data_IF_099131453364
#
_entry.id   IF_099131453364
#
_cell.length_a   1.000
_cell.length_b   1.000
_cell.length_c   1.000
_cell.angle_alpha   90.00
_cell.angle_beta   90.00
_cell.angle_gamma   90.00
#
_symmetry.space_group_name_H-M   'P 1'
#
loop_
_entity.id
_entity.type
_entity.pdbx_description
1 polymer ?
#
# COMPACT_ATOMS: atom_id res chain seq x y z
N UNK A 1 18.14 40.70 -13.10
CA UNK A 1 17.00 40.72 -12.67
C UNK A 1 16.66 39.56 -11.57
N UNK A 2 16.42 40.50 -10.27
CA UNK A 2 16.21 40.12 -9.07
C UNK A 2 14.80 39.17 -8.91
N UNK A 3 14.90 37.58 -9.01
CA UNK A 3 13.81 36.86 -8.85
C UNK A 3 13.32 37.37 -7.71
N UNK A 4 12.47 38.23 -7.79
CA UNK A 4 11.34 38.47 -6.49
C UNK A 4 10.71 36.85 -6.11
N UNK A 5 11.60 36.51 -4.40
CA UNK A 5 10.55 35.33 -4.03
C UNK A 5 9.62 35.73 -3.17
N UNK A 6 8.38 35.13 -4.18
CA UNK A 6 7.05 36.00 -3.23
C UNK A 6 6.80 34.85 -1.99
N UNK A 7 7.44 35.86 -1.29
CA UNK A 7 6.64 35.45 0.25
C UNK A 7 5.56 34.65 0.91
N UNK A 8 4.73 34.49 -0.75
CA UNK A 8 3.12 34.22 -0.81
C UNK A 8 2.83 33.01 -1.61
N UNK A 9 4.39 32.40 -2.28
CA UNK A 9 4.10 30.74 -2.68
C UNK A 9 3.39 30.04 -1.70
N UNK A 10 4.09 29.37 -1.03
CA UNK A 10 3.55 28.69 0.28
C UNK A 10 2.29 29.20 0.56
N UNK A 11 1.64 30.52 0.54
CA UNK A 11 -0.01 30.65 0.52
C UNK A 11 -0.68 29.98 -0.78
N UNK A 12 -0.53 30.36 -1.89
CA UNK A 12 -0.66 29.73 -3.17
C UNK A 12 -0.44 28.72 -2.60
N UNK A 13 0.17 27.47 -2.46
CA UNK A 13 0.26 26.31 -2.37
C UNK A 13 -1.13 25.51 -1.62
N UNK A 14 -0.96 26.42 -0.16
CA UNK A 14 -1.92 26.09 0.81
C UNK A 14 -3.39 26.56 0.02
N UNK A 15 -3.42 26.97 -0.38
CA UNK A 15 -4.75 28.00 -1.46
C UNK A 15 -5.34 26.84 -2.14
N UNK A 16 -4.16 26.22 -3.12
CA UNK A 16 -4.69 25.27 -4.15
C UNK A 16 -4.74 23.80 -3.40
N UNK A 17 -4.02 23.68 -2.52
CA UNK A 17 -4.37 22.44 -1.66
C UNK A 17 -5.60 22.04 -1.21
N UNK A 18 -5.98 23.25 -0.63
CA UNK A 18 -7.18 23.34 0.29
C UNK A 18 -8.45 23.59 -0.64
N UNK A 19 -8.20 24.19 -1.90
CA UNK A 19 -9.36 24.19 -2.98
C UNK A 19 -9.29 22.68 -3.59
N UNK A 20 -8.10 21.66 -3.80
CA UNK A 20 -8.36 20.12 -4.17
C UNK A 20 -8.92 19.54 -3.17
N UNK A 21 -8.38 20.06 -1.65
CA UNK A 21 -9.52 19.12 -0.93
C UNK A 21 -11.03 19.34 -0.84
N UNK A 22 -11.42 20.46 -0.96
CA UNK A 22 -12.65 20.92 -0.68
C UNK A 22 -13.51 20.16 -2.47
N UNK A 23 -12.96 20.59 -3.05
CA UNK A 23 -13.46 20.14 -4.49
C UNK A 23 -13.57 18.52 -4.09
N UNK A 24 -12.63 18.03 -4.13
CA UNK A 24 -13.05 16.18 -3.68
C UNK A 24 -13.84 15.95 -2.83
N UNK A 25 -13.87 16.42 -2.05
CA UNK A 25 -14.90 16.29 -0.63
C UNK A 25 -16.46 16.85 -1.41
N UNK A 26 -16.47 18.13 -2.01
CA UNK A 26 -18.30 17.98 -2.64
C UNK A 26 -18.31 17.44 -3.53
N UNK A 27 -17.56 16.65 -4.25
CA UNK A 27 -17.40 15.85 -5.57
C UNK A 27 -17.84 14.70 -4.79
N UNK A 28 -17.27 14.26 -3.90
CA UNK A 28 -17.66 12.83 -3.46
C UNK A 28 -19.37 13.39 -2.49
N UNK A 29 -19.48 13.99 -2.05
CA UNK A 29 -21.09 14.21 -1.65
C UNK A 29 -22.33 14.58 -2.49
N UNK A 30 -22.11 14.95 -3.86
CA UNK A 30 -22.51 14.89 -4.93
C UNK A 30 -22.31 13.60 -5.39
N UNK A 31 -21.52 13.02 -6.10
CA UNK A 31 -21.51 11.05 -6.99
C UNK A 31 -21.98 10.60 -5.72
N UNK A 32 -21.82 10.60 -4.37
CA UNK A 32 -22.70 9.61 -3.74
C UNK A 32 -24.28 10.18 -3.00
N UNK A 33 -24.71 11.45 -3.31
CA UNK A 33 -25.88 11.93 -2.83
C UNK A 33 -26.04 11.82 -1.11
N UNK A 34 -24.62 11.85 -0.50
CA UNK A 34 -24.75 12.16 0.75
C UNK A 34 -23.68 12.45 1.26
N UNK A 35 -24.11 13.29 2.65
CA UNK A 35 -22.64 13.54 3.62
C UNK A 35 -21.52 12.91 3.95
N UNK A 36 -21.70 11.53 3.90
CA UNK A 36 -20.86 10.76 4.63
C UNK A 36 -21.24 9.32 3.92
N UNK A 37 -19.91 9.27 2.50
CA UNK A 37 -20.66 8.05 1.28
C UNK A 37 -19.65 6.99 2.18
N UNK A 38 -18.83 6.47 3.07
CA UNK A 38 -18.30 5.86 3.83
C UNK A 38 -18.54 5.19 5.06
N UNK A 39 -18.93 4.34 5.26
CA UNK A 39 -19.09 3.91 7.15
C UNK A 39 -18.51 2.44 7.36
N UNK A 40 -18.27 2.16 8.40
CA UNK A 40 -17.35 1.28 8.87
C UNK A 40 -18.55 0.36 9.82
N UNK A 41 -18.87 -0.66 9.44
CA UNK A 41 -19.56 -1.82 10.57
C UNK A 41 -19.28 -1.91 11.71
N UNK A 42 -19.81 -1.82 12.62
CA UNK A 42 -19.40 -1.47 14.10
C UNK A 42 -20.16 -2.58 15.01
N UNK A 43 -21.05 -3.43 14.42
CA UNK A 43 -21.53 -4.85 14.97
C UNK A 43 -21.74 -6.06 13.94
N UNK A 44 -22.01 -7.02 14.99
CA UNK A 44 -22.21 -8.35 14.00
C UNK A 44 -23.48 -8.52 13.67
N UNK A 45 -24.14 -7.47 13.80
CA UNK A 45 -26.29 -8.05 13.52
C UNK A 45 -26.33 -8.41 12.23
N UNK A 46 -25.17 -7.93 11.31
CA UNK A 46 -25.42 -8.47 9.53
C UNK A 46 -24.47 -9.17 9.06
N UNK A 47 -24.17 -10.39 9.93
CA UNK A 47 -23.48 -11.50 9.41
C UNK A 47 -24.78 -12.52 9.12
N UNK A 48 -24.02 -12.97 8.18
CA UNK A 48 -22.69 -13.42 7.69
C UNK A 48 -22.04 -12.64 6.43
N UNK A 49 -23.65 -11.57 5.87
CA UNK A 49 -23.40 -10.70 4.71
C UNK A 49 -22.27 -9.52 4.67
N UNK A 50 -22.40 -8.76 5.83
CA UNK A 50 -21.12 -7.80 6.31
C UNK A 50 -20.45 -8.61 7.42
N UNK A 51 -19.15 -7.94 7.94
CA UNK A 51 -18.44 -8.21 8.51
C UNK A 51 -18.35 -7.25 9.46
N UNK A 52 -17.84 -7.58 10.61
CA UNK A 52 -17.13 -6.23 11.57
C UNK A 52 -15.84 -5.72 11.13
N UNK A 53 -15.91 -4.48 10.87
CA UNK A 53 -14.39 -3.58 10.04
C UNK A 53 -14.87 -3.72 8.77
N UNK A 54 -15.44 -4.38 8.06
CA UNK A 54 -15.90 -3.58 6.46
C UNK A 54 -16.49 -2.43 6.22
N UNK A 55 -15.68 -1.73 5.60
CA UNK A 55 -16.16 -0.57 5.24
C UNK A 55 -17.14 -0.63 3.72
N UNK A 56 -18.51 0.13 4.30
CA UNK A 56 -19.63 0.33 3.41
C UNK A 56 -19.44 1.29 2.56
N UNK A 57 -19.75 1.27 1.42
CA UNK A 57 -19.82 2.73 0.48
C UNK A 57 -21.76 2.39 0.32
N UNK A 58 -22.23 3.94 0.30
CA UNK A 58 -23.22 4.23 0.49
C UNK A 58 -23.63 5.39 -0.44
N UNK A 59 -24.80 5.21 -1.07
CA UNK A 59 -25.47 5.35 -2.52
C UNK A 59 -26.65 6.11 -1.66
N UNK A 60 -27.07 7.76 -1.34
CA UNK A 60 -28.26 8.64 -0.82
C UNK A 60 -28.43 9.12 -2.02
N UNK A 61 -27.96 8.82 -3.55
CA UNK A 61 -29.10 9.44 -4.33
C UNK A 61 -30.19 8.56 -5.16
N UNK A 62 -30.01 7.17 -4.50
CA UNK A 62 -31.54 6.58 -4.68
C UNK A 62 -32.64 6.80 -3.67
N UNK A 63 -34.02 7.51 -4.29
CA UNK A 63 -34.67 7.65 -3.37
C UNK A 63 -35.90 6.87 -2.42
N UNK A 64 -36.11 7.53 -1.51
CA UNK A 64 -36.43 6.45 0.00
C UNK A 64 -37.25 5.65 -0.93
N UNK A 65 -38.16 6.38 -2.10
CA UNK A 65 -39.39 4.90 -2.36
C UNK A 65 -38.92 3.86 -3.23
N UNK A 66 -37.40 3.98 -4.00
CA UNK A 66 -36.93 3.03 -4.94
C UNK A 66 -36.24 2.07 -4.36
N UNK A 67 -36.44 1.85 -2.38
CA UNK A 67 -36.05 0.83 -2.03
C UNK A 67 -37.12 -0.56 -1.78
N UNK A 68 -36.05 -1.71 -1.92
CA UNK A 68 -36.93 -2.64 -2.02
C UNK A 68 -37.04 -3.78 -1.15
N UNK A 69 -37.38 -4.84 -1.01
CA UNK A 69 -37.31 -6.03 -0.23
C UNK A 69 -35.74 -6.39 -0.16
N UNK A 70 -35.30 -7.15 0.83
CA UNK A 70 -33.73 -7.12 0.61
C UNK A 70 -32.58 -6.43 0.39
N UNK A 71 -32.75 -4.99 0.24
CA UNK A 71 -32.22 -4.03 0.20
C UNK A 71 -31.54 -3.78 1.32
N UNK A 72 -30.15 -3.90 1.65
CA UNK A 72 -29.86 -3.02 2.77
C UNK A 72 -29.19 -1.45 3.01
N UNK A 73 -29.99 -1.35 3.80
CA UNK A 73 -29.89 0.49 3.72
C UNK A 73 -29.16 0.79 5.11
N UNK A 74 -28.29 2.29 5.28
CA UNK A 74 -27.77 3.01 6.14
C UNK A 74 -29.15 4.35 6.54
N UNK A 75 -28.94 4.54 8.07
CA UNK A 75 -30.47 5.02 8.37
C UNK A 75 -29.72 5.22 9.59
N UNK A 76 -30.58 6.61 10.76
CA UNK A 76 -30.11 6.69 11.59
C UNK A 76 -31.86 6.44 12.26
N UNK A 77 -31.12 6.06 13.59
CA UNK A 77 -32.26 5.24 14.63
C UNK A 77 -33.45 6.49 14.40
N UNK A 78 -34.80 5.70 14.45
CA UNK A 78 -35.92 6.68 14.65
C UNK A 78 -36.05 6.92 16.03
N UNK A 79 -35.86 5.96 16.70
CA UNK A 79 -36.02 6.82 18.47
C UNK A 79 -34.59 7.68 18.34
N UNK A 80 -34.67 8.82 18.54
CA UNK A 80 -33.93 9.62 18.49
C UNK A 80 -32.61 10.59 18.04
N UNK A 81 -32.32 9.63 16.94
CA UNK A 81 -31.13 9.42 15.79
C UNK A 81 -29.75 9.61 16.35
N UNK A 82 -29.66 8.67 17.42
CA UNK A 82 -28.15 9.01 18.46
C UNK A 82 -27.19 8.15 17.76
N UNK A 83 -27.34 7.38 16.73
CA UNK A 83 -26.93 6.59 15.97
C UNK A 83 -27.08 6.04 14.37
N UNK A 84 -26.26 6.04 13.94
CA UNK A 84 -26.40 5.41 12.51
C UNK A 84 -26.48 3.94 12.81
N UNK A 85 -27.83 3.28 11.72
CA UNK A 85 -27.66 1.54 11.99
C UNK A 85 -28.07 1.24 10.65
N UNK A 86 -27.02 0.23 10.18
CA UNK A 86 -27.35 -1.12 8.50
C UNK A 86 -27.84 -1.90 8.64
N UNK A 87 -28.77 -2.08 8.29
CA UNK A 87 -29.72 -3.21 8.28
C UNK A 87 -30.06 -3.46 6.78
N UNK A 88 -30.87 -5.02 6.69
CA UNK A 88 -31.16 -5.17 5.67
C UNK A 88 -33.00 -4.58 5.93
N UNK A 89 -33.77 -4.69 4.77
CA UNK A 89 -35.32 -4.50 4.19
C UNK A 89 -35.51 -5.43 4.47
N UNK A 90 -36.78 -5.97 5.40
CA UNK A 90 -37.57 -7.43 5.60
C UNK A 90 -39.31 -6.95 4.85
N UNK A 91 -39.80 -5.40 4.81
CA UNK A 91 -41.25 -4.89 4.53
C UNK A 91 -40.93 -3.93 4.21
N UNK A 92 -42.06 -3.45 3.25
CA UNK A 92 -42.43 -2.25 2.88
C UNK A 92 -43.99 -1.72 3.16
N UNK A 93 -44.36 -0.51 3.86
CA UNK A 93 -45.66 -0.37 4.29
C UNK A 93 -46.29 0.56 3.24
N UNK A 94 -46.45 0.20 1.87
CA UNK A 94 -46.86 1.04 0.38
C UNK A 94 -48.11 2.01 1.08
N UNK A 95 -48.96 1.62 1.75
CA UNK A 95 -49.75 1.64 2.04
C UNK A 95 -50.35 2.61 3.03
N UNK A 96 -49.42 2.81 3.63
CA UNK A 96 -49.70 3.72 4.84
C UNK A 96 -48.97 5.30 4.96
N UNK A 97 -49.81 5.96 5.34
CA UNK A 97 -49.08 7.35 5.56
C UNK A 97 -48.49 7.72 6.88
N UNK A 98 -47.44 7.84 7.00
CA UNK A 98 -46.36 8.01 6.10
C UNK A 98 -45.67 6.67 5.82
N UNK A 99 -45.09 6.54 4.46
CA UNK A 99 -44.58 5.38 3.59
C UNK A 99 -43.53 4.97 4.80
N UNK A 100 -43.57 3.61 5.59
CA UNK A 100 -42.76 3.18 6.06
C UNK A 100 -41.79 1.82 5.63
N UNK A 101 -40.86 1.63 6.50
CA UNK A 101 -39.97 0.28 5.81
C UNK A 101 -39.60 -0.17 7.46
N UNK A 102 -39.64 -1.25 7.55
CA UNK A 102 -39.06 -2.33 8.85
C UNK A 102 -38.29 -3.05 7.82
N UNK A 103 -36.74 -2.67 8.71
CA UNK A 103 -35.62 -3.17 8.72
C UNK A 103 -34.78 -4.54 9.61
N UNK A 104 -34.13 -5.52 9.42
CA UNK A 104 -33.74 -5.83 10.25
C UNK A 104 -32.13 -6.51 10.23
N UNK A 105 -31.58 -6.72 11.59
CA UNK A 105 -30.15 -7.28 11.02
C UNK A 105 -30.48 -8.66 10.19
N UNK A 106 -29.32 -8.84 9.52
CA UNK A 106 -29.70 -10.90 9.43
C UNK A 106 -29.11 -11.90 10.10
N UNK A 107 -28.27 -11.29 11.30
CA UNK A 107 -28.09 -11.93 12.63
C UNK A 107 -29.32 -12.39 13.72
N UNK A 108 -30.18 -10.77 13.55
CA UNK A 108 -31.11 -10.66 14.62
C UNK A 108 -31.99 -11.71 14.39
N UNK A 109 -32.97 -11.80 15.94
CA UNK A 109 -33.68 -12.60 15.53
C UNK A 109 -35.36 -12.17 14.86
N UNK A 110 -35.84 -10.60 15.43
CA UNK A 110 -36.78 -9.36 15.02
C UNK A 110 -36.48 -8.06 15.34
N UNK A 111 -37.30 -7.54 14.28
CA UNK A 111 -36.92 -6.36 14.51
C UNK A 111 -37.29 -5.90 15.52
N UNK A 112 -37.17 -4.28 16.14
CA UNK A 112 -37.27 -3.86 17.22
C UNK A 112 -37.58 -2.19 16.83
N UNK A 113 -38.93 -1.88 17.68
CA UNK A 113 -39.23 -0.60 17.66
C UNK A 113 -38.46 0.47 18.07
N UNK A 114 -38.56 1.41 17.43
CA UNK A 114 -37.69 2.76 17.72
C UNK A 114 -36.28 2.37 17.49
N UNK A 115 -35.90 1.25 16.86
CA UNK A 115 -34.71 1.44 16.44
C UNK A 115 -34.42 0.92 14.89
N UNK A 116 -35.10 -0.04 14.50
CA UNK A 116 -34.94 -0.74 13.02
C UNK A 116 -36.25 -0.55 12.29
N UNK A 117 -37.74 -0.11 13.16
CA UNK A 117 -38.62 0.31 12.22
C UNK A 117 -39.69 1.26 13.62
N UNK A 118 -40.68 2.11 12.75
CA UNK A 118 -40.79 2.02 11.51
C UNK A 118 -39.29 2.85 11.07
N UNK A 119 -38.79 3.18 9.46
CA UNK A 119 -38.07 4.08 9.01
C UNK A 119 -39.44 5.03 8.05
N UNK A 120 -39.12 6.33 8.31
CA UNK A 120 -39.20 6.93 7.43
C UNK A 120 -38.32 7.64 6.45
N UNK A 121 -38.29 8.79 5.48
CA UNK A 121 -37.72 9.54 4.51
C UNK A 121 -36.35 10.54 5.70
N UNK A 122 -37.08 10.69 6.59
CA UNK A 122 -36.29 11.39 7.48
C UNK A 122 -35.03 10.94 7.93
N UNK A 123 -34.91 9.58 8.35
CA UNK A 123 -34.23 8.73 8.75
C UNK A 123 -33.41 8.31 7.88
N UNK A 124 -33.76 7.39 6.87
CA UNK A 124 -33.13 7.09 5.47
C UNK A 124 -31.73 8.06 5.03
N UNK A 125 -30.39 7.26 5.30
CA UNK A 125 -29.81 7.58 4.07
C UNK A 125 -28.79 7.74 3.45
N UNK A 126 -29.05 6.57 2.41
CA UNK A 126 -28.84 5.47 1.21
C UNK A 126 -28.63 3.89 1.17
N UNK A 127 -28.47 3.42 0.35
CA UNK A 127 -28.57 2.32 -0.03
C UNK A 127 -26.90 1.74 -0.26
N UNK A 128 -26.87 0.67 0.86
CA UNK A 128 -25.19 0.12 0.42
C UNK A 128 -25.03 -0.29 -0.83
N UNK A 129 -24.13 0.50 -1.39
CA UNK A 129 -23.69 -0.33 -3.08
C UNK A 129 -22.77 -0.89 -3.30
N UNK A 130 -21.54 -0.55 -2.35
CA UNK A 130 -20.27 -1.64 -2.47
C UNK A 130 -19.90 -1.89 -0.55
N UNK A 131 -19.59 -2.95 -0.86
CA UNK A 131 -18.83 -3.41 0.56
C UNK A 131 -17.14 -3.79 0.26
N UNK A 132 -16.56 -3.02 0.83
CA UNK A 132 -15.31 -3.17 1.30
C UNK A 132 -14.33 -3.79 2.24
N UNK A 133 -14.44 -5.09 2.22
CA UNK A 133 -13.75 -6.27 3.40
C UNK A 133 -12.94 -6.06 3.96
N UNK A 134 -12.34 -6.03 5.33
CA UNK A 134 -11.55 -5.97 6.19
C UNK A 134 -10.72 -4.07 6.29
N UNK A 135 -11.05 -3.24 5.52
CA UNK A 135 -10.18 -2.04 5.38
C UNK A 135 -10.29 -1.25 6.39
N UNK A 136 -11.49 -1.51 7.54
CA UNK A 136 -11.77 -1.33 8.63
C UNK A 136 -10.89 -1.32 9.93
N UNK A 137 -9.73 -2.84 9.77
CA UNK A 137 -8.83 -3.05 10.51
C UNK A 137 -7.96 -1.70 10.20
N UNK A 138 -7.70 -1.01 9.17
CA UNK A 138 -6.65 0.02 9.02
C UNK A 138 -7.04 1.19 9.80
N UNK A 139 -8.50 2.07 10.18
CA UNK A 139 -8.78 2.06 10.55
C UNK A 139 -8.08 2.31 12.34
N UNK A 140 -8.85 1.16 12.75
CA UNK A 140 -7.87 0.45 13.90
C UNK A 140 -6.47 0.91 14.41
N UNK A 141 -5.68 0.66 13.34
CA UNK A 141 -4.24 0.87 13.62
C UNK A 141 -4.02 2.32 13.59
N UNK A 142 -4.52 3.30 13.09
CA UNK A 142 -4.61 4.84 13.54
C UNK A 142 -5.67 4.96 14.64
N UNK A 143 -6.30 4.18 15.79
CA UNK A 143 -6.70 5.26 16.60
C UNK A 143 -5.58 4.39 17.85
N UNK A 144 -5.56 5.13 19.06
CA UNK A 144 -4.67 5.09 20.51
C UNK A 144 -5.25 3.47 21.13
N UNK A 145 -4.09 2.64 21.33
CA UNK A 145 -3.06 3.49 21.82
C UNK A 145 -1.79 3.08 20.39
N UNK A 146 -2.42 2.26 19.42
CA UNK A 146 -1.60 1.81 18.57
C UNK A 146 -0.76 2.93 17.37
N UNK A 147 -1.51 4.06 17.60
CA UNK A 147 -1.53 5.43 16.34
C UNK A 147 -0.03 5.85 17.86
N UNK A 148 0.53 5.80 19.15
CA UNK A 148 1.57 6.59 19.47
C UNK A 148 2.92 5.60 19.24
N UNK A 149 2.42 4.57 19.29
CA UNK A 149 3.42 3.21 18.50
C UNK A 149 4.10 4.04 17.46
N UNK A 150 3.15 4.28 16.67
CA UNK A 150 3.61 4.47 15.36
C UNK A 150 4.16 5.73 14.54
N UNK A 151 3.56 6.40 15.57
CA UNK A 151 4.30 7.48 15.63
C UNK A 151 5.33 7.69 16.24
N UNK A 152 5.65 7.16 17.19
CA UNK A 152 6.88 6.78 18.27
C UNK A 152 7.93 6.53 17.02
N UNK A 153 7.72 5.20 16.14
CA UNK A 153 8.38 4.61 15.63
C UNK A 153 9.22 5.42 14.16
N UNK A 154 7.92 6.40 13.58
CA UNK A 154 8.53 7.38 12.72
C UNK A 154 9.21 8.64 12.86
N UNK A 155 8.82 9.15 14.37
CA UNK A 155 10.13 10.00 15.03
C UNK A 155 11.53 9.45 15.00
N UNK A 156 11.65 8.03 15.75
CA UNK A 156 12.79 7.60 15.90
C UNK A 156 13.29 7.28 14.72
N UNK A 157 12.84 6.73 13.65
CA UNK A 157 13.44 6.54 11.98
C UNK A 157 13.87 8.26 11.62
N UNK A 158 13.20 8.80 11.76
CA UNK A 158 13.85 10.51 11.43
C UNK A 158 14.97 10.71 11.91
N UNK A 159 14.56 10.39 13.66
CA UNK A 159 15.96 10.72 14.10
C UNK A 159 17.29 9.74 13.87
N UNK A 160 17.12 8.61 13.43
CA UNK A 160 18.28 7.83 13.26
C UNK A 160 18.81 8.63 12.11
N UNK A 161 17.66 8.53 11.05
CA UNK A 161 18.24 8.92 9.32
C UNK A 161 19.09 10.64 9.71
N UNK A 162 18.58 11.56 10.71
CA UNK A 162 19.04 12.76 10.94
C UNK A 162 20.80 12.41 11.60
N UNK A 163 20.57 11.80 12.87
CA UNK A 163 22.00 11.61 12.91
C UNK A 163 23.08 10.44 12.27
N UNK A 164 22.69 9.41 11.25
CA UNK A 164 23.24 8.86 10.08
C UNK A 164 23.78 9.91 9.31
N UNK A 165 23.29 10.70 8.88
CA UNK A 165 23.43 11.77 8.25
C UNK A 165 24.49 12.77 8.31
N UNK A 166 24.54 13.09 9.73
CA UNK A 166 25.61 14.13 10.36
C UNK A 166 27.17 13.35 10.49
N UNK A 167 26.95 11.71 9.59
CA UNK A 167 28.51 10.61 10.09
C UNK A 167 28.97 10.71 8.90
N UNK A 168 28.00 11.06 7.57
CA UNK A 168 28.62 11.05 6.02
C UNK A 168 29.49 12.24 5.96
N UNK A 169 28.80 13.25 6.36
CA UNK A 169 30.02 14.74 6.12
C UNK A 169 31.12 14.34 7.06
N UNK A 170 31.32 14.02 8.10
CA UNK A 170 32.27 14.15 9.04
C UNK A 170 33.38 12.89 8.23
N UNK A 171 32.81 11.90 7.93
CA UNK A 171 33.84 11.49 7.13
C UNK A 171 35.06 11.83 5.80
N UNK A 172 33.95 12.38 4.97
CA UNK A 172 34.73 13.11 4.13
C UNK A 172 35.34 14.07 4.58
N UNK A 173 35.16 14.82 5.16
CA UNK A 173 35.90 16.17 5.71
C UNK A 173 37.14 15.71 6.37
N UNK A 174 37.01 14.67 6.94
CA UNK A 174 38.31 14.34 7.99
C UNK A 174 39.28 13.25 6.83
N UNK A 175 38.95 13.01 6.00
CA UNK A 175 39.50 12.35 4.85
C UNK A 175 39.93 13.27 3.98
N UNK A 176 39.30 14.71 3.77
CA UNK A 176 39.88 15.83 2.42
C UNK A 176 41.17 16.54 3.57
N UNK A 177 41.12 16.43 5.10
CA UNK A 177 41.56 17.96 5.83
C UNK A 177 43.27 17.00 6.25
N UNK A 178 43.26 15.27 6.03
CA UNK A 178 44.38 14.45 5.98
C UNK A 178 45.17 15.00 4.64
N UNK A 179 45.13 14.85 3.82
CA UNK A 179 45.73 15.20 2.11
C UNK A 179 46.77 16.31 1.75
N UNK A 180 46.28 17.49 2.88
CA UNK A 180 46.68 18.97 2.70
C UNK A 180 47.34 19.14 3.52
N UNK A 181 49.00 18.27 3.70
CA UNK A 181 50.08 18.43 4.26
C UNK A 181 51.34 17.54 4.30
N UNK A 182 51.99 17.65 2.59
CA UNK A 182 53.38 17.46 2.10
C UNK A 182 53.51 18.78 1.08
N UNK A 183 53.62 19.76 1.51
CA UNK A 183 54.22 20.23 0.03
C UNK A 183 55.88 20.34 0.59
N UNK A 184 57.05 19.80 0.41
CA UNK A 184 57.89 20.16 0.08
C UNK A 184 59.32 18.80 -0.10
N UNK A 185 59.30 18.97 -1.46
CA UNK A 185 60.50 18.97 -2.31
C UNK A 185 60.55 18.23 -3.68
N UNK A 186 61.50 19.28 -4.24
CA UNK A 186 61.57 19.73 -6.30
C UNK A 186 62.49 18.37 -6.39
N UNK A 187 62.25 18.06 -7.58
CA UNK A 187 63.15 16.98 -8.93
C UNK A 187 62.49 15.65 -8.59
N UNK A 188 61.86 15.48 -8.88
CA UNK A 188 62.03 14.37 -10.48
C UNK A 188 61.07 14.04 -11.68
N UNK A 189 61.25 14.50 -12.76
CA UNK A 189 61.05 14.51 -14.16
C UNK A 189 60.20 13.13 -14.24
N UNK A 190 59.11 12.90 -15.40
CA UNK A 190 58.84 11.56 -16.28
C UNK A 190 58.00 10.33 -15.73
N UNK A 191 57.08 10.05 -16.22
CA UNK A 191 56.76 8.86 -16.81
C UNK A 191 56.65 7.57 -16.22
N UNK A 192 55.76 6.86 -15.53
CA UNK A 192 55.86 5.93 -16.53
C UNK A 192 54.57 5.01 -16.24
N UNK A 193 53.74 4.62 -16.46
CA UNK A 193 52.53 3.37 -16.11
C UNK A 193 53.20 2.55 -15.98
N UNK A 194 53.36 1.87 -14.55
CA UNK A 194 53.74 0.39 -13.98
C UNK A 194 53.26 0.51 -12.78
N UNK A 195 52.64 -1.09 -11.98
CA UNK A 195 52.75 -1.26 -10.71
C UNK A 195 51.40 -1.10 -10.24
N UNK A 196 50.54 -1.69 -10.84
CA UNK A 196 48.78 -2.20 -9.89
C UNK A 196 48.67 -3.59 -10.10
N UNK A 197 49.97 -3.83 -10.48
CA UNK A 197 49.92 -5.64 -10.30
C UNK A 197 50.87 -6.30 -9.31
N UNK A 198 51.12 -5.88 -7.62
CA UNK A 198 51.45 -6.05 -6.44
C UNK A 198 50.50 -5.83 -5.72
N UNK A 199 49.32 -6.14 -5.00
CA UNK A 199 49.19 -6.52 -4.02
C UNK A 199 48.68 -7.84 -3.66
N UNK A 200 49.58 -8.84 -2.59
CA UNK A 200 49.18 -10.49 -2.25
C UNK A 200 47.96 -10.46 -1.67
N UNK A 201 47.62 -11.61 -2.86
CA UNK A 201 46.30 -12.16 -2.19
C UNK A 201 46.79 -13.55 -1.16
N UNK A 202 45.90 -13.41 -0.06
CA UNK A 202 46.55 -14.37 0.82
C UNK A 202 45.84 -15.56 0.29
N UNK A 203 46.87 -16.24 1.37
CA UNK A 203 46.67 -17.97 0.68
C UNK A 203 45.60 -18.56 1.42
N UNK A 204 44.57 -18.10 2.18
CA UNK A 204 43.31 -18.53 2.68
C UNK A 204 41.88 -18.50 2.16
N UNK A 205 41.83 -18.15 0.94
CA UNK A 205 40.39 -18.13 0.38
C UNK A 205 40.25 -19.20 -1.17
N UNK A 206 41.79 -19.86 -1.55
CA UNK A 206 41.52 -20.56 -2.24
C UNK A 206 41.30 -21.74 -2.48
N UNK A 207 41.40 -22.47 -1.38
CA UNK A 207 41.23 -24.66 -1.06
C UNK A 207 39.52 -24.68 -0.38
N UNK A 208 38.95 -23.55 0.17
CA UNK A 208 37.53 -23.61 0.09
C UNK A 208 36.66 -23.64 -1.13
N UNK A 209 37.00 -23.03 -2.19
CA UNK A 209 36.75 -22.55 -3.40
C UNK A 209 36.56 -23.96 -4.60
N UNK A 210 38.21 -24.38 -4.41
CA UNK A 210 37.57 -26.16 -4.88
C UNK A 210 37.03 -27.73 -4.68
N UNK A 211 36.91 -27.41 -3.08
CA UNK A 211 36.34 -28.62 -2.15
C UNK A 211 35.33 -28.49 -2.36
N UNK A 212 33.94 -27.20 -2.51
CA UNK A 212 32.86 -26.65 -2.71
C UNK A 212 32.09 -27.28 -4.47
N UNK A 213 33.52 -27.04 -4.95
CA UNK A 213 33.01 -26.55 -6.61
C UNK A 213 33.38 -28.64 -7.24
N UNK A 214 33.90 -29.06 -6.29
CA UNK A 214 34.20 -30.38 -6.51
C UNK A 214 33.29 -31.42 -5.71
N UNK A 215 33.15 -31.01 -4.67
CA UNK A 215 31.36 -31.68 -4.27
C UNK A 215 30.25 -31.31 -5.58
N UNK A 216 29.86 -30.14 -5.65
CA UNK A 216 28.68 -30.06 -6.78
C UNK A 216 29.25 -30.85 -8.03
N UNK A 217 30.36 -31.28 -8.51
CA UNK A 217 30.48 -31.76 -9.59
C UNK A 217 30.19 -33.22 -9.53
N UNK A 218 30.17 -33.86 -8.08
CA UNK A 218 29.64 -35.24 -7.96
C UNK A 218 28.75 -36.18 -7.49
N UNK A 219 27.98 -34.44 -7.75
CA UNK A 219 26.11 -34.63 -7.48
C UNK A 219 25.27 -34.75 -8.68
N UNK A 220 26.27 -34.57 -9.50
CA UNK A 220 25.78 -34.27 -11.08
C UNK A 220 25.93 -35.47 -12.04
N UNK A 221 27.02 -36.71 -11.93
CA UNK A 221 27.63 -37.56 -12.68
C UNK A 221 28.32 -37.14 -13.50
N UNK A 222 28.93 -36.14 -14.08
CA UNK A 222 30.03 -35.58 -15.20
C UNK A 222 31.39 -35.86 -15.10
N UNK A 223 31.94 -36.78 -15.47
CA UNK A 223 33.10 -36.75 -15.81
C UNK A 223 34.19 -36.02 -16.21
N UNK A 224 34.80 -35.08 -16.10
CA UNK A 224 35.59 -34.13 -16.73
C UNK A 224 37.15 -34.61 -17.93
N UNK A 225 37.13 -35.43 -18.02
CA UNK A 225 38.80 -36.42 -18.17
C UNK A 225 37.94 -36.62 -20.20
N UNK A 226 37.79 -35.72 -21.09
CA UNK A 226 38.37 -36.40 -22.37
C UNK A 226 37.76 -34.80 -23.48
N UNK A 227 39.21 -34.06 -22.94
CA UNK A 227 40.09 -32.69 -24.08
C UNK A 227 41.23 -33.06 -24.38
N UNK A 228 41.38 -34.28 -25.24
CA UNK A 228 42.95 -33.81 -26.28
C UNK A 228 42.20 -34.08 -27.48
N UNK A 229 42.38 -32.98 -28.77
CA UNK A 229 43.16 -33.41 -29.53
C UNK A 229 42.14 -32.39 -31.06
N UNK A 230 42.78 -31.08 -31.28
CA UNK A 230 42.86 -30.08 -32.16
C UNK A 230 43.07 -30.56 -33.54
N UNK A 231 42.55 -30.05 -34.66
CA UNK A 231 41.08 -29.93 -35.61
C UNK A 231 41.52 -30.85 -36.67
N UNK A 232 40.94 -31.17 -37.90
CA UNK A 232 40.67 -30.77 -39.18
C UNK A 232 39.89 -31.77 -39.69
N UNK A 233 39.12 -31.27 -40.92
CA UNK A 233 39.11 -31.91 -42.23
C UNK A 233 38.32 -32.68 -42.33
N UNK A 234 37.60 -32.20 -43.48
CA UNK A 234 36.84 -33.18 -44.94
C UNK A 234 35.22 -33.40 -44.62
N UNK A 235 34.46 -32.89 -45.36
CA UNK A 235 33.45 -33.02 -46.38
C UNK A 235 32.51 -34.08 -46.34
N UNK A 236 31.39 -34.37 -47.27
CA UNK A 236 30.60 -35.52 -47.59
C UNK A 236 30.09 -35.60 -46.71
N UNK A 237 28.80 -36.20 -46.91
CA UNK A 237 27.92 -36.36 -47.90
C UNK A 237 26.39 -36.58 -47.59
N UNK A 238 25.35 -36.65 -48.38
CA UNK A 238 24.31 -37.50 -48.26
C UNK A 238 23.52 -38.39 -47.07
N UNK A 239 22.53 -37.69 -46.60
CA UNK A 239 20.69 -38.41 -47.28
C UNK A 239 19.71 -38.44 -45.89
N UNK A 240 18.55 -37.48 -46.39
CA UNK A 240 17.50 -37.87 -46.92
C UNK A 240 16.04 -38.62 -45.60
N UNK A 241 15.50 -38.16 -45.91
CA UNK A 241 14.23 -38.33 -45.25
C UNK A 241 13.65 -38.74 -43.91
N UNK A 242 12.29 -38.33 -43.52
CA UNK A 242 11.49 -37.68 -43.78
C UNK A 242 10.39 -38.07 -42.41
N UNK A 243 9.26 -36.97 -41.99
CA UNK A 243 8.63 -37.45 -40.71
C UNK A 243 6.97 -38.29 -41.16
N UNK A 244 7.15 -39.22 -40.52
CA UNK A 244 5.81 -39.68 -40.29
C UNK A 244 5.49 -39.35 -38.65
N UNK A 245 4.27 -38.94 -37.85
CA UNK A 245 3.29 -38.49 -38.64
C UNK A 245 2.55 -38.03 -37.20
#
# INVERSE_FOLDING_TARGET
MKKRSSKHAWIKDIVIVGVGVLTIWIGLQVVFGTENPFYVVSSGSMVPQLKVFDVLVVQGNDPFESVVVDDIIVFNRPAGNDRVIVHRVVELFENEEPYSIRTKGDANPASIPGTDFPITEEEYIGKVAYVIPQIGYVTRILTPPINYIIIGIIIAVMVIKQISKGRKEKEIASTIDFESFDQNNPNESTSTFDDLNNIPKDKEYSEISDEVRNAALREEGINPDSEKKNPQDTNSDSTKKKPDE
#
